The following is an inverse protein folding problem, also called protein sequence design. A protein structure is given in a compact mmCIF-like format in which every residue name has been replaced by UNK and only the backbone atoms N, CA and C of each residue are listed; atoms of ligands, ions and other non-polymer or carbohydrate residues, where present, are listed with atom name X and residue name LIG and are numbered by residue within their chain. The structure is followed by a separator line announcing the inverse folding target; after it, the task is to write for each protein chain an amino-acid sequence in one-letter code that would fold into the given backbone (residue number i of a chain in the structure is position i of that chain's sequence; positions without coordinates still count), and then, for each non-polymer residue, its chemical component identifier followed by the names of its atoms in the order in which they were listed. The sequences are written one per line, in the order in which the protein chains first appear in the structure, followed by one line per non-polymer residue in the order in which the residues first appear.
data_IF_358877201743
#
_entry.id   IF_358877201743
#
_cell.length_a   1.000
_cell.length_b   1.000
_cell.length_c   1.000
_cell.angle_alpha   90.00
_cell.angle_beta   90.00
_cell.angle_gamma   90.00
#
_symmetry.space_group_name_H-M   'P 1'
#
loop_
_entity.id
_entity.type
_entity.pdbx_description
1 polymer ?
#
# COMPACT_ATOMS: atom_id res chain seq x y z
N UNK A 1 -0.02 -20.09 16.00
CA UNK A 1 0.06 -21.18 14.37
C UNK A 1 0.57 -20.46 13.58
N UNK A 2 1.33 -20.63 12.85
CA UNK A 2 2.11 -19.52 11.78
C UNK A 2 2.18 -20.69 10.13
N UNK A 3 1.34 -19.79 9.53
CA UNK A 3 0.72 -20.04 8.08
C UNK A 3 2.39 -21.02 7.17
N UNK A 4 2.18 -21.77 6.26
CA UNK A 4 3.08 -22.72 5.37
C UNK A 4 2.50 -21.75 4.22
N UNK A 5 3.99 -21.14 3.71
CA UNK A 5 3.64 -20.59 2.14
C UNK A 5 3.21 -21.16 1.12
N UNK A 6 1.89 -20.67 1.23
CA UNK A 6 1.07 -21.58 -0.50
C UNK A 6 1.64 -21.63 -1.81
N UNK A 7 2.74 -20.91 -1.90
CA UNK A 7 3.35 -20.77 -3.16
C UNK A 7 4.91 -20.50 -3.11
N UNK A 8 4.94 -20.19 -4.33
CA UNK A 8 6.37 -19.18 -4.78
C UNK A 8 7.72 -20.55 -4.11
N UNK A 9 8.93 -19.61 -4.35
CA UNK A 9 10.15 -20.22 -4.35
C UNK A 9 10.54 -20.62 -2.71
N UNK A 10 9.77 -20.23 -1.73
CA UNK A 10 9.34 -20.92 -0.28
C UNK A 10 8.04 -21.68 0.09
N UNK A 11 7.76 -22.23 -1.17
CA UNK A 11 6.65 -22.87 -0.20
C UNK A 11 6.44 -24.25 -0.03
N UNK A 12 5.80 -24.59 0.88
CA UNK A 12 6.10 -25.56 2.53
C UNK A 12 7.02 -25.13 3.22
N UNK A 13 7.32 -23.58 3.12
CA UNK A 13 7.91 -23.34 4.50
C UNK A 13 7.28 -22.34 5.33
N UNK A 14 7.98 -22.27 6.76
CA UNK A 14 7.39 -21.71 7.51
C UNK A 14 7.23 -20.34 7.44
N UNK A 15 5.98 -19.27 7.65
CA UNK A 15 6.58 -18.00 7.49
C UNK A 15 6.97 -17.15 9.01
N UNK A 16 8.45 -16.86 8.84
CA UNK A 16 9.37 -16.92 10.19
C UNK A 16 8.76 -15.58 11.08
N UNK A 17 8.56 -14.54 9.86
CA UNK A 17 8.48 -12.78 10.47
C UNK A 17 6.48 -12.88 10.69
N UNK A 18 5.98 -14.12 11.13
CA UNK A 18 4.56 -13.73 11.14
C UNK A 18 3.97 -13.73 9.91
N UNK A 19 2.21 -13.90 9.94
CA UNK A 19 1.42 -14.12 8.55
C UNK A 19 0.59 -12.79 9.26
N UNK A 20 0.18 -12.37 8.33
CA UNK A 20 -1.04 -11.21 8.42
C UNK A 20 -2.50 -11.48 8.60
N UNK A 21 -3.33 -11.05 9.14
CA UNK A 21 -4.38 -11.01 9.40
C UNK A 21 -5.35 -11.69 8.36
N UNK A 22 -4.71 -11.15 6.40
CA UNK A 22 -5.42 -12.59 5.36
C UNK A 22 -4.23 -13.28 4.66
N UNK A 23 -3.71 -13.85 6.10
CA UNK A 23 -3.13 -14.88 5.81
C UNK A 23 -1.78 -14.71 4.43
N UNK A 24 -1.14 -13.40 5.03
CA UNK A 24 -0.45 -12.99 3.15
C UNK A 24 1.15 -12.78 4.52
N UNK A 25 2.49 -12.94 4.16
CA UNK A 25 3.47 -13.05 4.67
C UNK A 25 4.24 -12.29 3.71
N UNK A 26 5.59 -11.48 3.75
CA UNK A 26 6.36 -10.81 2.93
C UNK A 26 7.14 -11.71 2.62
N UNK A 27 7.76 -12.98 3.29
CA UNK A 27 8.51 -14.22 3.42
C UNK A 27 7.88 -15.25 1.71
N UNK A 28 6.70 -14.77 1.86
CA UNK A 28 5.66 -15.54 0.85
C UNK A 28 5.44 -14.94 -0.71
N UNK A 29 6.85 -15.10 -1.46
CA UNK A 29 6.77 -14.71 -2.49
C UNK A 29 6.09 -15.27 -3.92
N UNK A 30 5.27 -14.88 -4.55
CA UNK A 30 4.50 -15.58 -5.70
C UNK A 30 5.58 -16.51 -6.20
N UNK A 31 4.82 -17.20 -7.02
CA UNK A 31 5.54 -18.26 -8.03
C UNK A 31 6.66 -17.57 -8.58
N UNK A 32 7.71 -17.65 -9.05
CA UNK A 32 8.93 -17.23 -9.80
C UNK A 32 8.31 -16.69 -11.27
N UNK A 33 7.66 -17.36 -11.96
CA UNK A 33 6.58 -17.28 -13.19
C UNK A 33 5.96 -15.86 -13.13
N UNK A 34 5.51 -15.49 -12.13
CA UNK A 34 4.48 -14.53 -11.69
C UNK A 34 5.26 -13.12 -10.69
N UNK A 35 6.63 -13.11 -10.41
CA UNK A 35 7.28 -12.48 -9.84
C UNK A 35 8.11 -11.65 -10.54
N UNK A 36 7.87 -10.85 -11.12
CA UNK A 36 8.78 -9.49 -11.64
C UNK A 36 9.73 -9.02 -10.86
N UNK A 37 9.95 -8.54 -9.42
CA UNK A 37 10.40 -8.21 -8.20
C UNK A 37 10.01 -7.57 -7.64
N UNK A 38 10.89 -7.45 -6.69
CA UNK A 38 10.52 -6.46 -5.42
C UNK A 38 10.92 -5.31 -6.03
N UNK A 39 10.09 -4.42 -5.82
CA UNK A 39 9.52 -2.86 -6.20
C UNK A 39 9.77 -1.69 -5.24
N UNK A 40 11.30 -1.47 -4.39
CA UNK A 40 11.36 -0.48 -3.44
C UNK A 40 10.90 1.09 -3.87
N UNK A 41 9.76 1.23 -3.11
CA UNK A 41 9.51 2.22 -3.31
C UNK A 41 9.50 2.95 -1.70
N UNK A 42 9.88 3.84 -0.96
CA UNK A 42 9.41 4.44 0.05
C UNK A 42 7.68 4.76 -0.15
N UNK A 43 7.42 3.98 0.74
CA UNK A 43 6.17 4.65 1.04
C UNK A 43 6.06 5.81 2.14
N UNK A 44 5.70 7.03 1.90
CA UNK A 44 5.49 8.24 3.35
C UNK A 44 4.10 8.25 3.60
N UNK A 45 3.62 8.02 3.98
CA UNK A 45 1.94 7.96 4.51
C UNK A 45 2.12 8.33 5.46
N UNK A 46 0.43 9.18 5.20
CA UNK A 46 0.27 10.61 6.41
C UNK A 46 -1.62 10.48 6.36
N UNK A 47 -1.93 11.17 7.52
CA UNK A 47 -3.66 10.88 7.99
C UNK A 47 -4.36 12.31 7.10
N UNK A 48 -3.29 13.46 6.79
CA UNK A 48 -3.24 14.66 6.63
C UNK A 48 -2.85 14.70 5.13
N UNK A 49 -3.08 15.92 4.45
CA UNK A 49 -3.07 16.16 2.93
C UNK A 49 -1.27 15.81 2.84
N UNK A 50 -0.89 15.02 1.93
CA UNK A 50 0.08 14.75 1.02
C UNK A 50 -0.15 15.48 -0.56
N UNK A 51 1.31 16.51 -0.76
CA UNK A 51 1.03 17.13 -2.19
C UNK A 51 2.74 17.19 -3.25
N UNK A 52 2.24 16.49 -3.91
CA UNK A 52 3.89 16.53 -4.90
C UNK A 52 3.25 17.38 -6.14
N UNK A 53 4.59 18.31 -6.76
CA UNK A 53 4.59 19.34 -7.53
C UNK A 53 5.58 18.67 -8.39
N UNK A 54 5.20 19.18 -9.63
CA UNK A 54 6.30 18.83 -10.83
C UNK A 54 7.25 19.82 -10.96
N UNK A 55 8.71 19.73 -11.20
CA UNK A 55 9.33 19.91 -12.21
C UNK A 55 8.79 21.70 -13.22
N UNK A 56 9.92 22.06 -13.66
CA UNK A 56 9.25 22.95 -15.05
C UNK A 56 9.24 22.32 -16.02
N UNK A 57 9.39 21.23 -16.17
CA UNK A 57 9.37 20.28 -17.06
C UNK A 57 8.15 19.19 -16.92
N UNK A 58 7.27 19.09 -16.10
CA UNK A 58 6.35 18.58 -15.63
C UNK A 58 6.61 17.51 -15.04
N UNK A 59 7.82 16.82 -14.58
CA UNK A 59 8.41 15.35 -13.89
C UNK A 59 8.28 15.50 -12.15
N UNK A 60 7.78 14.56 -11.80
CA UNK A 60 6.82 15.02 -10.55
C UNK A 60 8.36 13.83 -9.53
N UNK A 61 9.34 12.88 -10.79
CA UNK A 61 10.39 11.74 -10.40
C UNK A 61 11.66 11.83 -11.25
N UNK A 62 12.51 11.66 -10.38
CA UNK A 62 13.58 11.71 -10.92
C UNK A 62 13.71 9.94 -11.89
N UNK A 63 13.84 10.77 -12.94
CA UNK A 63 14.80 9.69 -13.85
C UNK A 63 13.03 9.30 -14.89
N UNK A 64 11.88 10.36 -14.58
CA UNK A 64 10.90 10.14 -15.12
C UNK A 64 10.66 10.52 -16.84
N UNK A 65 10.14 10.29 -17.76
CA UNK A 65 10.57 10.23 -19.39
C UNK A 65 9.63 10.96 -20.38
N UNK A 66 8.30 10.43 -19.56
CA UNK A 66 7.23 11.39 -19.79
C UNK A 66 6.36 12.27 -18.37
N UNK A 67 6.27 13.26 -19.25
CA UNK A 67 5.67 14.45 -17.97
C UNK A 67 4.37 14.45 -17.63
N UNK A 68 3.40 14.79 -16.45
CA UNK A 68 2.77 14.62 -15.66
C UNK A 68 2.33 13.10 -14.95
N UNK A 69 1.00 12.72 -14.72
CA UNK A 69 0.64 12.26 -13.47
C UNK A 69 -0.48 11.03 -13.82
N UNK A 70 -0.53 10.03 -13.07
CA UNK A 70 -1.88 8.97 -12.87
C UNK A 70 -2.97 8.85 -14.66
N UNK A 71 -2.15 9.17 -15.51
CA UNK A 71 -2.82 9.12 -16.58
C UNK A 71 -3.06 10.75 -17.25
N UNK A 72 -2.47 11.57 -16.83
CA UNK A 72 -2.66 13.00 -17.02
C UNK A 72 -1.35 13.51 -17.51
N UNK A 73 -1.48 13.88 -18.65
CA UNK A 73 -0.39 14.72 -19.81
C UNK A 73 0.07 15.84 -18.65
N UNK A 74 -0.84 17.03 -18.51
CA UNK A 74 -0.47 17.92 -17.86
C UNK A 74 -0.54 18.28 -17.03
N UNK A 75 -0.81 16.86 -15.55
CA UNK A 75 -0.86 17.30 -14.23
C UNK A 75 0.49 17.89 -13.68
N UNK A 76 0.36 19.24 -12.95
CA UNK A 76 1.48 20.02 -12.43
C UNK A 76 1.59 19.36 -10.91
N UNK A 77 -0.24 19.02 -10.27
CA UNK A 77 0.28 18.63 -8.90
C UNK A 77 -1.02 17.00 -8.76
N UNK A 78 -0.02 16.70 -7.64
CA UNK A 78 -0.74 15.48 -7.02
C UNK A 78 -0.95 15.63 -5.76
N UNK A 79 -2.36 15.78 -5.43
CA UNK A 79 -3.07 15.78 -4.33
C UNK A 79 -3.66 14.80 -3.70
N UNK A 80 -3.30 14.30 -2.27
CA UNK A 80 -3.85 13.01 -1.77
C UNK A 80 -4.18 13.54 -0.30
N UNK A 81 -5.37 13.19 -0.27
CA UNK A 81 -5.90 13.73 1.87
C UNK A 81 -6.03 12.83 2.56
N UNK A 82 -5.18 12.34 2.91
CA UNK A 82 -5.86 11.29 4.24
C UNK A 82 -6.96 11.45 5.08
N UNK A 83 -7.46 10.93 6.27
CA UNK A 83 -8.47 11.00 6.91
C UNK A 83 -8.34 10.56 8.70
N UNK A 84 -7.59 11.36 9.65
CA UNK A 84 -7.36 11.18 10.97
C UNK A 84 -8.30 10.25 11.39
N UNK A 85 -8.27 9.78 12.62
CA UNK A 85 -9.08 9.12 13.48
C UNK A 85 -10.22 10.28 13.75
N UNK A 86 -11.42 9.90 14.34
CA UNK A 86 -12.56 11.00 14.66
C UNK A 86 -12.73 11.86 13.33
N UNK A 87 -12.04 11.80 12.44
CA UNK A 87 -11.91 13.24 11.46
C UNK A 87 -12.90 12.55 9.98
N UNK A 88 -13.63 11.18 9.44
CA UNK A 88 -14.14 10.74 8.66
C UNK A 88 -15.32 9.81 9.10
N UNK A 89 -16.08 9.90 7.81
CA UNK A 89 -17.70 9.86 7.70
C UNK A 89 -17.80 8.65 8.99
N UNK A 90 -17.35 7.79 9.80
CA UNK A 90 -17.47 7.12 11.11
C UNK A 90 -16.29 7.54 11.85
N UNK A 91 -16.72 7.88 13.45
CA UNK A 91 -15.74 7.98 14.47
C UNK A 91 -14.35 7.12 14.16
N UNK A 92 -14.72 5.58 13.86
CA UNK A 92 -13.63 4.93 13.74
C UNK A 92 -13.22 4.44 12.41
N UNK A 93 -12.62 5.06 11.30
CA UNK A 93 -12.44 4.83 10.00
C UNK A 93 -11.10 6.13 10.02
N UNK A 94 -10.02 6.20 9.56
CA UNK A 94 -9.11 6.24 9.14
C UNK A 94 -8.21 5.92 7.63
N UNK A 95 -7.74 7.06 7.07
CA UNK A 95 -7.22 6.86 6.04
C UNK A 95 -6.17 7.49 6.02
N UNK A 96 -4.86 6.31 5.84
CA UNK A 96 -3.86 7.04 5.28
C UNK A 96 -3.28 7.41 3.80
N UNK A 97 -3.01 8.28 3.09
CA UNK A 97 -2.39 8.58 1.84
C UNK A 97 -0.93 9.21 1.98
N UNK A 98 -0.76 8.84 0.71
CA UNK A 98 0.91 9.34 0.25
C UNK A 98 0.94 9.44 -1.23
N UNK A 99 1.92 10.19 -1.91
CA UNK A 99 2.09 10.25 -2.83
C UNK A 99 4.06 9.64 -2.92
N UNK A 100 4.22 9.04 -4.07
CA UNK A 100 5.68 8.62 -4.01
C UNK A 100 5.81 8.34 -5.69
N UNK A 101 7.57 8.50 -5.51
CA UNK A 101 8.27 7.83 -6.69
C UNK A 101 8.43 6.52 -6.75
N UNK A 102 7.63 6.05 -7.75
CA UNK A 102 8.14 4.09 -8.20
C UNK A 102 9.35 4.26 -9.23
N UNK A 103 10.24 3.65 -8.46
CA UNK A 103 12.16 3.48 -9.39
C UNK A 103 11.47 2.67 -10.66
N UNK A 104 12.58 2.69 -11.73
CA UNK A 104 12.59 1.51 -12.73
C UNK A 104 12.87 0.48 -11.98
N UNK A 105 12.13 -0.11 -12.79
CA UNK A 105 12.41 -1.66 -12.66
C UNK A 105 13.52 -2.76 -12.65
N UNK A 106 14.39 -1.75 -13.50
CA UNK A 106 15.07 -1.97 -14.80
C UNK A 106 15.36 -3.01 -15.35
N UNK A 107 14.22 -3.75 -16.18
CA UNK A 107 13.70 -3.85 -17.15
C UNK A 107 13.08 -3.20 -18.52
N UNK A 108 14.24 -2.89 -19.68
CA UNK A 108 13.67 -1.71 -20.21
C UNK A 108 12.33 -2.02 -20.87
N UNK A 109 12.07 -3.62 -21.27
CA UNK A 109 10.31 -3.63 -21.41
C UNK A 109 9.11 -3.20 -20.62
N UNK A 110 9.75 -3.43 -19.40
CA UNK A 110 8.39 -2.69 -18.48
C UNK A 110 8.48 -1.21 -18.13
N UNK A 111 9.79 -1.22 -17.58
CA UNK A 111 10.12 0.47 -17.84
C UNK A 111 9.65 1.58 -19.03
N UNK A 112 9.84 1.45 -20.89
CA UNK A 112 8.98 1.69 -21.46
C UNK A 112 8.04 1.79 -21.51
N UNK A 113 7.30 0.79 -20.99
CA UNK A 113 5.79 0.22 -21.27
C UNK A 113 4.97 0.69 -20.31
N UNK A 114 5.18 0.57 -19.49
CA UNK A 114 4.77 1.35 -17.84
C UNK A 114 4.89 3.07 -18.01
N UNK A 115 5.92 3.80 -18.45
CA UNK A 115 6.51 4.72 -18.27
C UNK A 115 7.14 4.72 -16.71
N UNK A 116 7.77 3.78 -16.38
CA UNK A 116 8.61 3.69 -14.84
C UNK A 116 10.21 4.18 -15.37
N UNK A 117 10.85 4.91 -14.43
CA UNK A 117 9.77 5.72 -13.24
C UNK A 117 8.92 6.64 -13.30
N UNK A 118 7.96 6.07 -12.26
CA UNK A 118 6.76 7.70 -12.78
C UNK A 118 6.12 7.65 -11.09
N UNK A 119 5.32 8.77 -11.19
CA UNK A 119 4.87 8.82 -9.87
C UNK A 119 3.61 8.20 -9.28
N UNK A 120 3.46 7.73 -8.23
CA UNK A 120 2.64 6.87 -7.65
C UNK A 120 1.99 7.40 -6.69
N UNK A 121 0.45 6.90 -6.60
CA UNK A 121 -0.29 7.55 -5.19
C UNK A 121 -0.79 6.12 -4.26
N UNK A 122 -1.20 6.04 -3.42
CA UNK A 122 -1.53 4.92 -2.76
C UNK A 122 -2.64 5.51 -1.67
N UNK A 123 -3.45 4.72 -1.24
CA UNK A 123 -4.25 5.46 -0.22
C UNK A 123 -4.73 3.77 0.73
N UNK A 124 -4.46 3.95 2.11
CA UNK A 124 -4.71 2.78 2.66
C UNK A 124 -5.96 3.26 3.70
N UNK A 125 -7.14 2.57 3.68
CA UNK A 125 -8.15 2.85 4.98
C UNK A 125 -7.81 1.53 5.93
N UNK A 126 -7.76 1.94 6.99
CA UNK A 126 -8.04 1.43 8.12
C UNK A 126 -9.21 1.62 8.92
N UNK A 127 -9.65 0.65 9.94
CA UNK A 127 -10.89 0.90 10.84
C UNK A 127 -10.24 0.35 12.19
N UNK A 128 -10.44 0.58 13.13
CA UNK A 128 -10.84 0.85 15.49
C UNK A 128 -11.78 0.57 15.02
N UNK A 129 -11.96 -0.43 16.44
CA UNK A 129 -13.10 -0.73 16.72
C UNK A 129 -12.65 -1.01 18.60
N UNK A 130 -13.45 0.25 19.08
CA UNK A 130 -13.07 0.50 20.52
C UNK A 130 -14.37 -0.37 21.07
N UNK A 131 -13.69 -1.42 22.09
CA UNK A 131 -14.46 -2.15 23.38
C UNK A 131 -14.65 -1.00 24.84
N UNK A 132 -16.09 -0.51 24.64
CA UNK A 132 -16.19 0.28 25.71
C UNK A 132 -16.50 -0.22 27.10
N UNK A 133 -16.76 -1.40 26.96
CA UNK A 133 -16.95 -2.32 28.01
C UNK A 133 -15.92 -3.52 28.46
N UNK A 134 -14.92 -3.37 29.38
CA UNK A 134 -13.62 -4.11 29.40
C UNK A 134 -14.51 -5.74 30.23
N UNK A 135 -15.45 -5.36 30.20
CA UNK A 135 -16.14 -7.02 30.51
C UNK A 135 -17.23 -7.26 29.60
N UNK A 136 -17.68 -6.70 28.45
CA UNK A 136 -18.21 -7.33 27.10
C UNK A 136 -17.13 -8.00 26.63
N UNK A 137 -15.97 -7.90 26.10
CA UNK A 137 -14.59 -8.40 25.35
C UNK A 137 -14.19 -9.64 25.75
N UNK A 138 -14.70 -10.08 26.77
CA UNK A 138 -14.12 -11.80 27.14
C UNK A 138 -14.97 -12.56 26.48
N UNK A 139 -16.10 -11.95 26.34
CA UNK A 139 -17.16 -12.90 25.78
C UNK A 139 -17.01 -13.12 23.84
N UNK A 140 -17.20 -11.98 23.40
CA UNK A 140 -16.95 -11.43 21.99
C UNK A 140 -15.93 -11.88 21.43
N UNK A 141 -14.86 -11.69 22.10
CA UNK A 141 -13.39 -11.93 21.54
C UNK A 141 -13.25 -13.37 21.57
N UNK A 142 -13.69 -14.53 21.66
CA UNK A 142 -13.67 -15.90 21.45
C UNK A 142 -15.08 -16.62 21.50
N UNK A 143 -15.60 -16.95 20.34
CA UNK A 143 -15.00 -16.54 18.65
C UNK A 143 -15.83 -15.14 18.19
N UNK A 144 -14.81 -14.41 17.51
CA UNK A 144 -15.01 -13.00 17.00
C UNK A 144 -16.31 -13.35 16.05
N UNK A 145 -17.61 -13.06 16.41
CA UNK A 145 -18.39 -13.77 15.61
C UNK A 145 -19.24 -12.27 15.28
N UNK A 146 -18.60 -11.23 14.43
CA UNK A 146 -18.68 -9.60 14.06
C UNK A 146 -18.12 -9.95 12.22
N UNK A 147 -19.12 -10.63 11.74
CA UNK A 147 -19.64 -10.39 10.24
C UNK A 147 -20.87 -10.73 10.22
N UNK A 148 -22.01 -9.90 9.59
CA UNK A 148 -23.30 -10.51 8.69
C UNK A 148 -22.38 -11.44 7.52
#
# INVERSE_FOLDING_TARGET
MGGLCSGGQRAGLACAGGVGSKQTSRECLPSASQFIGELPAPLTLTTATSTATADVDGLFCPGQKVPGALGQFDARTITQTGVPLLGGPSAFSTSLAGNLCVPATGSGLVDNSVDLPGPGSVSVTGTISVCALTGACNSLCNPCALCP
#
